data_IF_834235650809
#
_entry.id   IF_834235650809
#
_cell.length_a   1.000
_cell.length_b   1.000
_cell.length_c   1.000
_cell.angle_alpha   90.00
_cell.angle_beta   90.00
_cell.angle_gamma   90.00
#
_symmetry.space_group_name_H-M   'P 1'
#
loop_
_entity.id
_entity.type
_entity.pdbx_description
1 polymer ?
#
# COMPACT_ATOMS: atom_id res chain seq x y z
N UNK A 1 21.68 73.98 7.10
CA UNK A 1 19.89 73.41 7.53
C UNK A 1 19.51 72.43 6.43
N UNK A 2 20.39 72.88 5.12
CA UNK A 2 20.21 71.79 3.88
C UNK A 2 20.93 70.12 4.11
N UNK A 3 21.54 70.23 4.41
CA UNK A 3 22.42 68.82 5.28
C UNK A 3 21.44 67.94 6.01
N UNK A 4 20.85 68.50 6.95
CA UNK A 4 20.14 67.81 7.92
C UNK A 4 18.65 67.34 7.22
N UNK A 5 18.56 68.14 6.35
CA UNK A 5 17.00 67.56 5.52
C UNK A 5 17.00 66.34 4.87
N UNK A 6 18.29 66.26 3.99
CA UNK A 6 18.91 65.39 3.50
C UNK A 6 19.38 64.14 4.04
N UNK A 7 19.76 64.15 5.23
CA UNK A 7 20.03 62.91 6.56
C UNK A 7 18.43 62.61 6.79
N UNK A 8 17.36 63.61 7.29
CA UNK A 8 15.81 62.76 7.87
C UNK A 8 15.73 61.93 6.39
N UNK A 9 15.82 62.72 4.98
CA UNK A 9 15.40 61.67 3.93
C UNK A 9 15.17 60.72 3.34
N UNK A 10 16.84 60.68 3.74
CA UNK A 10 18.08 59.11 3.22
C UNK A 10 17.71 58.21 4.70
N UNK A 11 17.12 58.96 6.06
CA UNK A 11 16.42 57.85 7.34
C UNK A 11 15.19 57.40 6.80
N UNK A 12 14.15 58.25 5.95
CA UNK A 12 12.73 57.76 5.92
C UNK A 12 13.27 56.83 4.43
N UNK A 13 13.55 56.85 3.75
CA UNK A 13 14.25 55.85 2.55
C UNK A 13 14.54 54.57 3.42
N UNK A 14 15.13 54.39 4.09
CA UNK A 14 16.15 53.35 4.92
C UNK A 14 15.31 52.83 5.70
N UNK A 15 14.17 53.27 6.24
CA UNK A 15 12.89 52.76 7.01
C UNK A 15 12.09 52.48 6.00
N UNK A 16 11.36 52.43 5.18
CA UNK A 16 11.24 52.52 3.90
C UNK A 16 11.43 51.00 3.44
N UNK A 17 12.70 50.63 2.92
CA UNK A 17 13.43 49.61 2.45
C UNK A 17 13.58 48.37 3.62
N UNK A 18 13.92 49.26 4.76
CA UNK A 18 13.75 48.10 6.24
C UNK A 18 12.24 47.43 6.28
N UNK A 19 11.06 48.06 6.02
CA UNK A 19 9.38 47.72 6.29
C UNK A 19 9.39 46.57 5.44
N UNK A 20 9.60 46.98 3.65
CA UNK A 20 9.35 46.08 2.58
C UNK A 20 10.16 45.25 2.31
N UNK A 21 11.36 45.05 3.14
CA UNK A 21 12.27 43.67 3.32
C UNK A 21 11.53 42.91 4.49
N UNK A 22 11.16 43.24 5.39
CA UNK A 22 10.77 42.22 6.66
C UNK A 22 9.45 41.91 5.77
N UNK A 23 8.26 42.27 5.35
CA UNK A 23 6.94 42.14 4.72
C UNK A 23 7.63 40.95 3.68
N UNK A 24 8.55 41.05 2.85
CA UNK A 24 9.09 39.87 1.80
C UNK A 24 9.38 39.07 2.31
N UNK A 25 10.71 39.08 3.52
CA UNK A 25 10.94 37.94 4.26
C UNK A 25 9.84 37.25 4.97
N UNK A 26 9.04 37.64 5.61
CA UNK A 26 7.51 37.06 6.17
C UNK A 26 6.82 36.22 5.16
N UNK A 27 6.37 37.16 3.99
CA UNK A 27 5.83 36.30 2.79
C UNK A 27 6.82 34.79 2.16
N UNK A 28 7.74 35.00 2.32
CA UNK A 28 8.89 33.84 1.49
C UNK A 28 8.75 32.85 2.90
N UNK A 29 8.46 33.41 4.11
CA UNK A 29 8.48 32.18 5.39
C UNK A 29 7.24 31.47 5.19
N UNK A 30 6.00 32.27 5.15
CA UNK A 30 4.73 32.20 5.05
C UNK A 30 4.69 30.63 4.01
N UNK A 31 5.19 31.06 2.66
CA UNK A 31 5.17 30.27 1.02
C UNK A 31 6.06 29.19 1.38
N UNK A 32 6.89 29.08 2.21
CA UNK A 32 7.89 27.83 2.85
C UNK A 32 7.03 26.76 3.81
N UNK A 33 6.67 27.86 4.44
CA UNK A 33 5.54 27.03 5.51
C UNK A 33 4.55 26.37 4.70
N UNK A 34 3.58 27.09 3.96
CA UNK A 34 2.12 26.22 2.90
C UNK A 34 2.94 24.71 2.58
N UNK A 35 4.38 24.88 1.80
CA UNK A 35 4.55 23.67 0.83
C UNK A 35 4.86 22.81 1.93
N UNK A 36 5.72 22.94 3.04
CA UNK A 36 5.79 21.93 4.21
C UNK A 36 5.00 21.36 4.60
N UNK A 37 3.67 22.03 4.51
CA UNK A 37 2.16 21.36 5.29
C UNK A 37 1.28 20.66 3.59
N UNK A 38 1.63 21.23 2.41
CA UNK A 38 1.53 20.18 1.42
C UNK A 38 2.03 18.90 1.12
N UNK A 39 3.75 18.96 1.66
CA UNK A 39 4.48 17.69 1.20
C UNK A 39 3.70 17.08 2.48
N UNK A 40 3.77 16.92 3.79
CA UNK A 40 3.05 16.52 5.03
C UNK A 40 1.50 15.86 4.50
N UNK A 41 1.13 16.60 3.90
CA UNK A 41 -0.28 16.04 3.60
C UNK A 41 -0.49 14.98 2.27
N UNK A 42 -0.04 15.54 1.82
CA UNK A 42 0.57 14.28 0.11
C UNK A 42 1.07 12.99 0.58
N UNK A 43 2.13 13.05 1.55
CA UNK A 43 2.38 11.43 2.04
C UNK A 43 1.98 11.23 2.92
N UNK A 44 0.77 11.76 3.83
CA UNK A 44 0.02 10.88 4.65
C UNK A 44 -1.13 10.72 3.96
N UNK A 45 -1.55 11.25 2.82
CA UNK A 45 -2.44 10.79 1.75
C UNK A 45 -2.45 9.38 1.27
N UNK A 46 -1.19 9.50 1.02
CA UNK A 46 -0.15 8.22 0.83
C UNK A 46 -0.28 7.09 1.02
N UNK A 47 0.09 7.20 2.50
CA UNK A 47 0.31 5.88 3.27
C UNK A 47 -0.93 5.59 3.53
N UNK A 48 -1.70 6.31 4.20
CA UNK A 48 -3.13 5.78 4.18
C UNK A 48 -3.82 4.90 2.71
N UNK A 49 -3.78 5.68 1.91
CA UNK A 49 -4.00 4.73 0.69
C UNK A 49 -3.19 3.33 0.55
N UNK A 50 -1.66 3.38 0.54
CA UNK A 50 -1.05 2.20 0.58
C UNK A 50 -1.82 1.09 1.74
N UNK A 51 -1.53 1.39 3.10
CA UNK A 51 -2.47 0.72 3.73
C UNK A 51 -3.74 0.12 3.64
N UNK A 52 -4.41 0.65 3.29
CA UNK A 52 -5.89 0.50 2.70
C UNK A 52 -5.85 -0.56 1.50
N UNK A 53 -4.58 -0.21 0.71
CA UNK A 53 -4.42 -1.33 -0.47
C UNK A 53 -3.88 -2.54 -0.01
N UNK A 54 -3.43 -2.35 1.18
CA UNK A 54 -2.91 -3.82 1.62
C UNK A 54 -3.62 -4.60 2.51
N UNK A 55 -4.45 -3.83 3.21
CA UNK A 55 -5.84 -4.82 3.58
C UNK A 55 -6.43 -5.12 2.79
N UNK A 56 -6.67 -4.29 1.94
CA UNK A 56 -8.14 -5.20 1.26
C UNK A 56 -7.74 -6.49 0.39
N UNK A 57 -6.20 -6.13 -0.18
CA UNK A 57 -5.32 -7.46 -0.50
C UNK A 57 -5.57 -8.61 0.05
N UNK A 58 -4.88 -8.36 1.04
CA UNK A 58 -5.13 -9.14 2.40
C UNK A 58 -5.93 -10.30 2.78
N UNK A 59 -7.39 -9.26 2.74
CA UNK A 59 -8.11 -9.74 3.23
C UNK A 59 -9.00 -10.78 1.89
N UNK A 60 -8.65 -10.18 0.69
CA UNK A 60 -9.01 -11.32 -0.14
C UNK A 60 -8.12 -12.67 -0.08
N UNK A 61 -6.80 -12.54 -0.16
CA UNK A 61 -5.95 -13.88 0.52
C UNK A 61 -6.99 -14.75 1.51
N UNK A 62 -7.26 -14.28 2.35
CA UNK A 62 -7.86 -14.69 4.03
C UNK A 62 -9.28 -15.15 3.03
N UNK A 63 -10.23 -14.93 2.46
CA UNK A 63 -11.17 -15.36 2.08
C UNK A 63 -11.01 -16.16 0.80
N UNK A 64 -9.92 -15.91 0.10
CA UNK A 64 -9.60 -17.78 -0.56
C UNK A 64 -8.81 -18.85 0.38
N UNK A 65 -8.34 -18.39 1.24
CA UNK A 65 -7.66 -19.34 2.86
C UNK A 65 -8.70 -19.98 3.20
N UNK A 66 -9.61 -19.23 3.80
CA UNK A 66 -11.23 -19.86 3.77
C UNK A 66 -12.33 -20.85 3.09
N UNK A 67 -12.18 -20.69 1.93
CA UNK A 67 -12.79 -21.15 0.91
C UNK A 67 -11.97 -22.76 0.63
N UNK A 68 -10.63 -22.64 0.85
CA UNK A 68 -9.81 -23.73 0.69
C UNK A 68 -9.88 -24.94 2.01
N UNK A 69 -9.85 -24.43 3.03
CA UNK A 69 -10.41 -24.89 4.46
C UNK A 69 -11.53 -25.50 4.37
N UNK A 70 -12.44 -24.48 3.89
CA UNK A 70 -13.81 -25.08 3.47
C UNK A 70 -14.29 -26.52 3.16
N UNK A 71 -13.30 -26.38 1.80
CA UNK A 71 -13.42 -27.77 1.03
C UNK A 71 -12.76 -28.90 1.66
N UNK A 72 -11.69 -28.70 2.25
CA UNK A 72 -10.53 -29.89 2.92
C UNK A 72 -11.46 -30.27 4.28
N UNK A 73 -12.22 -29.22 5.02
CA UNK A 73 -12.71 -29.55 5.69
C UNK A 73 -14.19 -30.63 5.86
N UNK A 74 -14.81 -30.40 4.28
CA UNK A 74 -16.09 -30.89 4.10
C UNK A 74 -15.65 -32.25 3.43
N UNK A 75 -14.59 -32.67 2.57
CA UNK A 75 -13.91 -33.67 2.17
C UNK A 75 -13.45 -34.71 3.57
N UNK A 76 -12.58 -34.29 4.52
CA UNK A 76 -11.88 -35.00 5.43
C UNK A 76 -13.77 -35.33 6.22
N UNK A 77 -14.70 -34.71 6.85
CA UNK A 77 -15.44 -35.28 6.97
C UNK A 77 -16.51 -36.27 6.15
N UNK A 78 -16.56 -35.95 4.67
CA UNK A 78 -16.79 -37.23 4.03
C UNK A 78 -16.02 -38.62 4.15
N UNK A 79 -14.51 -38.42 3.88
CA UNK A 79 -13.67 -39.22 3.48
C UNK A 79 -13.95 -40.40 5.33
N UNK A 80 -13.91 -39.46 6.44
CA UNK A 80 -13.82 -40.31 7.73
C UNK A 80 -15.25 -41.02 7.55
N UNK A 81 -16.57 -40.73 7.43
CA UNK A 81 -17.82 -41.50 6.96
C UNK A 81 -17.90 -42.26 6.42
N UNK A 82 -16.78 -42.81 4.96
CA UNK A 82 -16.57 -43.91 3.75
C UNK A 82 -15.32 -44.39 4.72
N UNK A 83 -14.76 -43.93 5.28
CA UNK A 83 -13.75 -44.92 5.98
C UNK A 83 -14.58 -45.79 7.24
N UNK A 84 -15.24 -45.23 8.17
CA UNK A 84 -15.77 -45.95 8.84
C UNK A 84 -16.58 -46.99 8.51
N UNK A 85 -17.69 -46.66 7.48
CA UNK A 85 -18.19 -47.06 6.61
C UNK A 85 -17.65 -49.16 5.88
N UNK A 86 -16.52 -48.62 5.52
CA UNK A 86 -15.50 -49.59 4.94
C UNK A 86 -15.09 -50.24 6.44
N UNK A 87 -14.69 -49.53 7.26
CA UNK A 87 -13.68 -50.46 8.58
C UNK A 87 -15.38 -51.31 9.09
N UNK A 88 -16.75 -51.14 9.00
CA UNK A 88 -17.45 -51.68 9.70
C UNK A 88 -17.80 -52.96 8.77
N UNK A 89 -17.73 -52.45 7.54
CA UNK A 89 -17.89 -53.75 6.28
C UNK A 89 -16.34 -54.74 6.50
N UNK A 90 -15.12 -54.53 6.44
CA UNK A 90 -14.40 -55.13 6.90
C UNK A 90 -14.18 -55.89 7.99
N UNK A 91 -14.87 -55.52 9.08
CA UNK A 91 -15.14 -56.27 10.42
C UNK A 91 -15.88 -57.27 10.91
N UNK A 92 -16.82 -56.85 9.85
CA UNK A 92 -18.01 -57.82 9.76
C UNK A 92 -17.54 -59.27 8.87
N UNK A 93 -16.57 -59.23 7.83
CA UNK A 93 -16.28 -60.32 6.93
C UNK A 93 -15.06 -60.69 7.88
N UNK A 94 -14.26 -60.08 8.62
CA UNK A 94 -13.18 -60.29 9.54
C UNK A 94 -13.86 -61.83 10.56
N UNK A 95 -14.92 -61.11 11.15
CA UNK A 95 -15.80 -61.71 12.30
C UNK A 95 -16.44 -63.47 11.75
N UNK A 96 -16.98 -62.91 10.54
CA UNK A 96 -17.67 -64.38 9.75
C UNK A 96 -16.55 -64.84 9.19
N UNK A 97 -15.57 -64.67 8.88
CA UNK A 97 -14.04 -65.84 8.67
C UNK A 97 -13.97 -66.53 9.80
N UNK A 98 -13.81 -65.92 11.00
CA UNK A 98 -13.35 -66.76 11.73
C UNK A 98 -14.73 -68.02 12.76
N UNK A 99 -15.80 -67.62 11.85
CA UNK A 99 -16.90 -69.02 12.77
C UNK A 99 -16.60 -70.33 11.81
N UNK A 100 -17.02 -71.13 12.58
CA UNK A 100 -17.03 -72.48 12.06
C UNK A 100 -17.80 -72.55 10.03
N UNK A 101 -17.34 -73.28 9.92
CA UNK A 101 -17.71 -73.81 8.47
C UNK A 101 -19.16 -73.19 8.30
N UNK A 102 -20.13 -74.68 9.16
CA UNK A 102 -21.75 -74.44 9.24
C UNK A 102 -22.42 -73.40 9.45
N UNK A 103 -21.81 -72.43 9.88
CA UNK A 103 -22.20 -70.84 10.26
C UNK A 103 -21.55 -69.65 9.30
N UNK A 104 -20.63 -70.25 9.26
CA UNK A 104 -19.86 -69.30 7.98
C UNK A 104 -20.57 -69.54 5.94
N UNK A 105 -21.38 -70.79 5.71
CA UNK A 105 -21.80 -70.60 4.82
C UNK A 105 -23.45 -70.41 4.81
N UNK A 106 -24.26 -70.09 5.87
CA UNK A 106 -25.56 -69.64 6.12
C UNK A 106 -25.68 -67.98 5.90
N UNK A 107 -24.89 -67.36 5.82
CA UNK A 107 -25.05 -65.65 6.01
C UNK A 107 -23.64 -65.12 5.33
N UNK A 108 -22.86 -65.80 4.32
CA UNK A 108 -21.47 -65.36 3.72
C UNK A 108 -21.91 -64.68 2.65
N UNK A 109 -23.35 -65.20 1.77
CA UNK A 109 -23.59 -65.27 0.89
C UNK A 109 -24.24 -62.94 0.57
N UNK A 110 -24.86 -63.36 1.40
CA UNK A 110 -25.42 -62.05 1.65
C UNK A 110 -24.30 -60.72 1.79
N UNK A 111 -23.73 -60.99 2.75
CA UNK A 111 -22.42 -59.78 3.09
C UNK A 111 -21.77 -59.64 1.93
N UNK A 112 -21.59 -60.45 1.35
CA UNK A 112 -20.71 -60.24 -0.16
C UNK A 112 -21.21 -59.62 -1.24
N UNK A 113 -22.43 -60.06 -1.38
CA UNK A 113 -23.36 -58.97 -2.08
C UNK A 113 -23.93 -57.54 -1.95
N UNK A 114 -23.48 -57.68 -0.65
CA UNK A 114 -23.59 -55.99 0.25
C UNK A 114 -22.29 -55.21 -0.05
N UNK A 115 -21.00 -56.35 0.26
CA UNK A 115 -19.91 -55.78 -0.71
C UNK A 115 -19.62 -54.98 -1.50
N UNK A 116 -19.93 -56.28 -2.51
CA UNK A 116 -19.87 -56.06 -4.00
C UNK A 116 -20.39 -54.77 -4.80
N UNK A 117 -21.80 -54.36 -4.19
CA UNK A 117 -22.99 -52.86 -4.15
C UNK A 117 -22.18 -51.72 -3.40
N UNK A 118 -21.27 -51.64 -2.25
CA UNK A 118 -20.91 -50.43 -1.92
C UNK A 118 -20.39 -49.40 -2.88
N UNK A 119 -21.00 -48.41 -3.16
CA UNK A 119 -20.23 -47.45 -4.09
C UNK A 119 -19.89 -46.12 -3.27
N UNK A 120 -18.79 -46.08 -3.15
CA UNK A 120 -17.55 -45.46 -1.87
C UNK A 120 -18.04 -43.94 -3.01
N UNK A 121 -18.36 -42.98 -2.15
CA UNK A 121 -17.82 -41.44 -2.77
C UNK A 121 -16.60 -40.97 -2.78
N UNK A 122 -15.93 -40.48 -3.83
CA UNK A 122 -15.00 -39.70 -4.17
C UNK A 122 -14.75 -38.24 -3.57
N UNK A 123 -13.36 -37.83 -2.34
CA UNK A 123 -13.32 -36.62 -2.25
C UNK A 123 -13.95 -35.35 -2.96
N UNK A 124 -14.54 -34.17 -3.15
CA UNK A 124 -14.11 -33.13 -4.11
C UNK A 124 -12.72 -32.49 -3.98
N UNK A 125 -11.97 -32.48 -5.02
CA UNK A 125 -10.73 -32.19 -5.70
C UNK A 125 -11.04 -30.62 -5.34
N UNK A 126 -9.98 -29.77 -5.20
CA UNK A 126 -9.75 -28.28 -4.91
C UNK A 126 -10.22 -28.23 -6.58
N UNK A 127 -11.26 -27.39 -6.91
CA UNK A 127 -11.33 -26.91 -7.80
C UNK A 127 -10.81 -26.31 -8.83
N UNK A 128 -10.22 -26.61 -10.36
CA UNK A 128 -9.52 -25.70 -10.87
C UNK A 128 -10.26 -24.50 -10.91
N UNK A 129 -10.81 -24.18 -10.28
CA UNK A 129 -11.46 -22.45 -9.89
C UNK A 129 -10.40 -21.84 -8.94
N UNK A 130 -10.24 -22.63 -8.07
CA UNK A 130 -9.40 -22.43 -6.78
C UNK A 130 -7.70 -21.84 -7.29
N UNK A 131 -7.01 -23.05 -7.89
CA UNK A 131 -5.73 -22.46 -8.59
C UNK A 131 -5.99 -21.75 -9.68
N UNK A 132 -6.98 -21.35 -10.56
CA UNK A 132 -7.05 -19.92 -11.44
C UNK A 132 -6.72 -18.36 -10.11
N UNK A 133 -7.80 -18.69 -9.38
CA UNK A 133 -7.97 -17.66 -8.09
C UNK A 133 -6.47 -17.54 -7.61
N UNK A 134 -5.77 -18.52 -7.14
CA UNK A 134 -4.31 -18.28 -6.55
C UNK A 134 -3.51 -17.84 -7.78
N UNK A 135 -3.40 -18.09 -8.80
CA UNK A 135 -2.87 -18.01 -10.10
C UNK A 135 -2.97 -16.16 -10.10
N UNK A 136 -4.42 -15.74 -10.19
CA UNK A 136 -4.61 -14.61 -10.83
C UNK A 136 -4.45 -13.86 -9.09
N UNK A 137 -4.54 -14.27 -8.24
CA UNK A 137 -3.44 -13.20 -6.85
C UNK A 137 -2.28 -13.29 -6.82
N UNK A 138 -1.49 -14.52 -7.49
CA UNK A 138 0.28 -14.64 -7.58
C UNK A 138 0.50 -13.26 -8.83
N UNK A 139 -0.68 -12.89 -9.96
CA UNK A 139 -0.10 -12.11 -10.81
C UNK A 139 -0.14 -10.44 -10.36
N UNK A 140 -1.57 -10.64 -9.87
CA UNK A 140 -1.70 -9.46 -9.11
C UNK A 140 -0.69 -8.79 -7.68
N UNK A 141 0.27 -9.49 -7.49
CA UNK A 141 1.31 -9.33 -6.47
C UNK A 141 2.42 -9.18 -7.30
N UNK A 142 2.64 -9.56 -8.03
CA UNK A 142 4.13 -9.17 -9.23
C UNK A 142 3.68 -8.28 -9.98
N UNK A 143 2.58 -7.80 -10.22
CA UNK A 143 2.31 -6.08 -10.49
C UNK A 143 2.00 -5.09 -9.70
N UNK A 144 1.80 -5.84 -8.68
CA UNK A 144 1.73 -4.64 -7.53
C UNK A 144 3.35 -3.90 -7.35
N UNK A 145 4.37 -5.24 -6.90
CA UNK A 145 5.71 -4.86 -6.65
C UNK A 145 6.79 -4.65 -7.35
N UNK A 146 5.92 -4.72 -8.84
CA UNK A 146 6.49 -3.84 -9.75
C UNK A 146 6.14 -2.52 -9.85
N UNK A 147 5.07 -1.77 -9.86
CA UNK A 147 4.17 -1.07 -9.37
C UNK A 147 5.57 0.33 -8.31
N UNK A 148 5.49 -0.38 -7.20
CA UNK A 148 6.07 0.42 -6.20
C UNK A 148 7.56 -0.05 -6.49
N UNK A 149 8.45 -0.48 -7.09
CA UNK A 149 9.30 -0.43 -7.48
C UNK A 149 9.38 0.46 -8.27
N UNK A 150 9.26 0.60 -9.31
CA UNK A 150 9.16 2.16 -10.29
C UNK A 150 9.00 3.36 -9.58
N UNK A 151 7.41 3.07 -8.74
CA UNK A 151 7.95 4.58 -7.78
C UNK A 151 8.71 4.53 -7.05
N UNK A 152 9.74 3.98 -6.44
CA UNK A 152 10.75 3.99 -5.55
C UNK A 152 11.74 4.01 -6.97
N UNK A 153 11.85 3.97 -7.62
CA UNK A 153 13.20 4.26 -8.63
C UNK A 153 12.74 5.48 -9.47
N UNK A 154 11.67 6.22 -9.37
CA UNK A 154 11.19 7.73 -10.34
C UNK A 154 11.25 9.01 -9.38
N UNK A 155 11.21 8.39 -8.06
CA UNK A 155 10.60 9.13 -7.17
C UNK A 155 11.67 10.55 -7.06
N UNK A 156 13.01 10.08 -6.79
CA UNK A 156 13.96 10.48 -6.61
C UNK A 156 14.55 11.51 -7.54
N UNK A 157 14.22 10.98 -8.75
CA UNK A 157 14.52 11.76 -10.31
C UNK A 157 13.65 12.59 -10.19
N UNK A 158 12.88 12.81 -9.92
CA UNK A 158 11.66 13.59 -10.22
C UNK A 158 11.85 15.19 -9.08
N UNK A 159 12.61 14.37 -7.78
CA UNK A 159 12.95 15.88 -6.89
C UNK A 159 13.97 16.05 -7.09
N UNK A 160 14.88 15.91 -8.11
CA UNK A 160 16.17 16.64 -8.29
C UNK A 160 16.03 17.27 -9.55
N UNK A 161 14.74 17.14 -10.22
CA UNK A 161 14.83 17.79 -11.92
C UNK A 161 14.77 19.10 -11.87
N UNK A 162 14.23 19.87 -10.09
CA UNK A 162 13.87 21.15 -10.29
C UNK A 162 15.28 21.70 -9.63
N UNK A 163 16.46 21.70 -9.89
CA UNK A 163 17.43 22.11 -9.17
C UNK A 163 18.37 23.23 -10.62
N UNK A 164 17.62 23.53 -11.20
CA UNK A 164 17.78 24.83 -12.00
C UNK A 164 17.22 26.13 -12.09
N UNK A 165 17.93 27.30 -11.77
CA UNK A 165 17.39 28.78 -10.90
C UNK A 165 17.29 28.65 -9.89
N UNK A 166 17.93 28.38 -8.62
CA UNK A 166 18.05 29.34 -7.17
C UNK A 166 19.04 29.78 -7.73
N UNK A 167 19.80 30.57 -8.58
CA UNK A 167 20.90 31.43 -8.55
C UNK A 167 20.36 32.45 -8.28
N UNK A 168 20.75 33.45 -7.00
CA UNK A 168 20.60 34.90 -7.07
C UNK A 168 18.94 35.31 -6.64
N UNK A 169 18.63 35.10 -5.60
CA UNK A 169 17.51 36.26 -4.67
C UNK A 169 18.33 36.69 -3.59
N UNK A 170 19.50 37.50 -3.55
CA UNK A 170 19.63 38.80 -2.46
C UNK A 170 19.31 39.80 -4.32
N UNK A 171 18.04 39.95 -4.73
CA UNK A 171 17.29 41.32 -5.08
C UNK A 171 17.90 42.43 -4.00
N UNK A 172 19.25 43.10 -3.90
CA UNK A 172 19.54 44.26 -3.64
C UNK A 172 18.47 44.90 -4.29
N UNK A 173 17.55 45.61 -3.20
CA UNK A 173 16.61 46.20 -3.95
C UNK A 173 17.42 47.43 -4.10
N UNK A 174 17.84 47.68 -5.57
CA UNK A 174 18.13 49.36 -5.80
C UNK A 174 16.89 49.72 -5.41
N UNK A 175 16.86 50.61 -4.46
CA UNK A 175 15.95 51.91 -4.16
C UNK A 175 15.87 52.61 -4.96
N UNK A 176 15.42 52.83 -5.93
CA UNK A 176 15.24 53.45 -7.32
C UNK A 176 15.58 55.20 -6.97
N UNK A 177 16.70 55.31 -7.06
CA UNK A 177 17.24 56.87 -6.91
C UNK A 177 17.06 57.92 -8.16
N UNK A 178 15.74 57.98 -8.28
CA UNK A 178 15.68 58.98 -9.67
C UNK A 178 15.46 60.52 -9.26
N UNK A 179 16.75 60.63 -9.23
CA UNK A 179 17.19 62.45 -8.98
C UNK A 179 18.03 62.36 -9.86
N UNK A 180 18.58 62.21 -10.78
CA UNK A 180 19.18 63.47 -12.15
C UNK A 180 19.12 64.79 -11.16
N UNK A 181 20.07 65.32 -10.55
CA UNK A 181 20.57 66.53 -10.81
C UNK A 181 21.61 66.94 -10.47
N UNK A 182 22.94 66.90 -11.05
CA UNK A 182 24.43 66.86 -10.97
C UNK A 182 24.00 68.67 -10.49
N UNK A 183 24.24 69.44 -9.68
CA UNK A 183 25.48 70.47 -9.15
C UNK A 183 25.52 70.60 -7.70
N UNK A 184 27.28 70.70 -7.89
CA UNK A 184 28.43 70.69 -6.72
C UNK A 184 28.12 72.16 -6.32
N UNK A 185 28.40 71.88 -5.35
CA UNK A 185 28.67 73.15 -4.57
C UNK A 185 28.75 73.06 -2.76
N UNK A 186 30.20 72.71 -2.68
CA UNK A 186 30.70 72.89 -1.17
C UNK A 186 30.26 73.63 -0.31
N UNK A 187 30.01 72.66 1.46
CA UNK A 187 29.46 73.41 2.35
C UNK A 187 30.84 74.03 2.84
N UNK A 188 31.10 75.70 2.86
CA UNK A 188 31.83 76.12 3.79
C UNK A 188 31.66 75.86 5.10
N UNK A 189 32.79 75.65 6.05
CA UNK A 189 32.55 75.53 7.72
C UNK A 189 32.31 77.01 8.51
#
# INVERSE_FOLDING_TARGET
QACLQTLREEREKLLGCKVSGEKRSQEYLRNTQTERQKIVSEFQQLRWFLEEQERLLLAQLEKLDQEIEKIQNENVTKLSKEISRLSELISEMEGKCQKPVSEFLQDVRITLSRCEKVKFQQPVEISPKQDKRQSDFSQKTVSLMKTLRKFKDTLPSALEKKRGRLNGIVQTGECDSGSRHGSSRACPV
#
